data_IF_742257390543
#
_entry.id   IF_742257390543
#
_cell.length_a   1.000
_cell.length_b   1.000
_cell.length_c   1.000
_cell.angle_alpha   90.00
_cell.angle_beta   90.00
_cell.angle_gamma   90.00
#
_symmetry.space_group_name_H-M   'P 1'
#
loop_
_entity.id
_entity.type
_entity.pdbx_description
1 polymer ?
#
# COMPACT_ATOMS: atom_id res chain seq x y z
N UNK A 1 -16.61 17.56 14.18
CA UNK A 1 -16.01 17.75 13.00
C UNK A 1 -16.58 17.14 11.92
N UNK A 2 -17.62 18.19 11.31
CA UNK A 2 -18.03 17.10 10.01
C UNK A 2 -16.76 16.92 8.89
N UNK A 3 -16.81 15.48 8.58
CA UNK A 3 -16.50 15.05 7.36
C UNK A 3 -17.36 15.56 6.13
N UNK A 4 -16.85 16.84 5.54
CA UNK A 4 -17.38 17.12 4.74
C UNK A 4 -16.74 15.85 3.46
N UNK A 5 -17.82 15.51 2.87
CA UNK A 5 -17.48 14.73 1.56
C UNK A 5 -17.76 16.03 0.45
N UNK A 6 -15.87 16.33 0.45
CA UNK A 6 -15.89 16.97 -0.72
C UNK A 6 -16.19 16.19 -2.24
N UNK A 7 -17.70 16.22 -2.69
CA UNK A 7 -18.33 15.84 -3.70
C UNK A 7 -17.32 16.62 -5.14
N UNK A 8 -16.12 17.16 -4.98
CA UNK A 8 -15.13 17.81 -5.91
C UNK A 8 -14.46 16.90 -6.42
N UNK A 9 -14.47 15.46 -6.52
CA UNK A 9 -13.29 14.94 -7.60
C UNK A 9 -13.64 15.23 -8.91
N UNK A 10 -13.46 16.27 -10.03
CA UNK A 10 -13.35 16.21 -11.03
C UNK A 10 -13.53 14.98 -11.67
N UNK A 11 -14.58 15.32 -12.71
CA UNK A 11 -15.11 13.42 -13.48
C UNK A 11 -13.79 13.19 -14.45
N UNK A 12 -12.82 12.32 -13.69
CA UNK A 12 -12.03 11.88 -14.70
C UNK A 12 -12.61 11.05 -15.64
N UNK A 13 -12.80 11.55 -16.50
CA UNK A 13 -12.64 10.10 -18.00
C UNK A 13 -11.55 9.18 -17.46
N UNK A 14 -11.71 7.91 -17.53
CA UNK A 14 -10.44 7.12 -17.60
C UNK A 14 -9.58 7.28 -16.02
N UNK A 15 -10.06 6.90 -14.97
CA UNK A 15 -9.83 7.19 -13.56
C UNK A 15 -8.74 5.06 -13.62
N UNK A 16 -7.29 5.43 -13.49
CA UNK A 16 -6.49 4.30 -13.27
C UNK A 16 -6.92 3.72 -11.79
N UNK A 17 -7.70 3.40 -11.41
CA UNK A 17 -7.88 2.42 -10.02
C UNK A 17 -6.66 2.00 -9.46
N UNK A 18 -5.42 1.46 -10.14
CA UNK A 18 -4.38 0.77 -9.71
C UNK A 18 -3.32 2.17 -9.59
N UNK A 19 -3.38 3.15 -9.94
CA UNK A 19 -2.04 4.01 -10.07
C UNK A 19 -2.91 5.19 -8.98
N UNK A 20 -3.18 6.14 -8.98
CA UNK A 20 -3.62 7.60 -8.53
C UNK A 20 -3.78 7.69 -6.90
N UNK A 21 -4.68 6.69 -6.01
CA UNK A 21 -5.67 6.60 -4.83
C UNK A 21 -4.69 6.36 -3.63
N UNK A 22 -4.29 5.25 -3.72
CA UNK A 22 -3.93 4.29 -2.37
C UNK A 22 -2.84 5.11 -2.01
N UNK A 23 -1.51 5.77 -2.50
CA UNK A 23 -0.53 5.78 -2.05
C UNK A 23 -0.17 7.33 -1.36
N UNK A 24 -1.38 8.70 -2.13
CA UNK A 24 -1.35 10.03 -1.61
C UNK A 24 -2.09 9.99 -0.29
N UNK A 25 -3.49 8.82 -0.13
CA UNK A 25 -4.43 8.46 0.84
C UNK A 25 -3.47 8.22 2.03
N UNK A 26 -2.55 7.32 2.04
CA UNK A 26 -1.59 6.16 3.25
C UNK A 26 -0.88 7.34 3.83
N UNK A 27 -0.20 8.03 2.74
CA UNK A 27 0.66 9.09 3.35
C UNK A 27 0.26 10.46 3.87
N UNK A 28 -0.87 11.08 3.76
CA UNK A 28 -1.53 12.18 4.02
C UNK A 28 -2.73 11.27 5.68
N UNK A 29 -2.97 10.42 5.48
CA UNK A 29 -3.51 10.09 7.00
C UNK A 29 -2.05 10.04 7.75
N UNK A 30 -1.02 9.17 7.21
CA UNK A 30 0.49 8.83 8.11
C UNK A 30 0.78 10.06 8.96
N UNK A 31 0.52 11.17 8.50
CA UNK A 31 0.98 12.60 8.80
C UNK A 31 0.04 13.02 9.58
N UNK A 32 -1.43 12.97 9.47
CA UNK A 32 -2.35 14.06 10.14
C UNK A 32 -2.80 13.13 11.55
N UNK A 33 -2.85 11.34 11.71
CA UNK A 33 -2.62 10.73 12.31
C UNK A 33 -2.19 10.89 14.10
N UNK A 34 -0.75 11.34 13.95
CA UNK A 34 0.13 11.39 14.93
C UNK A 34 -0.68 13.23 15.55
N UNK A 35 -0.92 13.67 14.84
CA UNK A 35 -1.42 14.87 15.15
C UNK A 35 -2.38 14.90 16.13
N UNK A 36 -3.66 14.20 15.52
CA UNK A 36 -4.83 13.65 16.71
C UNK A 36 -4.25 13.24 18.03
N UNK A 37 -3.22 12.10 18.12
CA UNK A 37 -2.96 11.19 18.93
C UNK A 37 -2.08 11.88 19.17
N UNK A 38 -1.92 13.60 19.62
CA UNK A 38 -0.37 14.11 19.97
C UNK A 38 0.15 13.69 21.65
N UNK A 39 -1.31 13.73 21.88
CA UNK A 39 -1.25 13.97 23.96
C UNK A 39 -1.04 11.87 24.37
N UNK A 40 -0.75 10.89 23.12
CA UNK A 40 -0.68 9.72 23.54
C UNK A 40 0.55 9.25 23.11
N UNK A 41 1.81 9.04 23.91
CA UNK A 41 3.27 8.42 23.00
C UNK A 41 2.99 7.64 22.06
N UNK A 42 2.54 7.69 21.08
CA UNK A 42 2.14 6.20 20.24
C UNK A 42 2.78 6.83 18.78
N UNK A 43 3.77 6.27 18.28
CA UNK A 43 4.35 6.20 17.02
C UNK A 43 3.90 6.24 15.65
N UNK A 44 3.54 6.84 14.94
CA UNK A 44 2.72 6.59 13.73
C UNK A 44 3.16 6.36 12.63
N UNK A 45 3.90 5.55 11.83
CA UNK A 45 3.97 5.30 9.95
C UNK A 45 3.30 4.96 9.30
N UNK A 46 4.08 4.51 7.90
CA UNK A 46 3.75 4.17 7.10
C UNK A 46 4.48 2.88 6.44
N UNK A 47 4.05 1.62 6.27
CA UNK A 47 5.31 0.77 5.85
C UNK A 47 4.61 0.00 4.27
N UNK A 48 5.28 0.18 3.14
CA UNK A 48 5.23 -0.69 2.39
C UNK A 48 5.71 -2.25 2.07
N UNK A 49 5.27 -3.11 1.71
CA UNK A 49 5.20 -4.59 1.78
C UNK A 49 6.15 -4.64 0.74
N UNK A 50 6.24 -3.88 -0.44
CA UNK A 50 6.59 -4.17 -1.75
C UNK A 50 5.61 -4.75 -2.94
N UNK A 51 6.15 -4.83 -4.05
CA UNK A 51 5.49 -5.84 -4.80
C UNK A 51 5.13 -7.72 -4.36
N UNK A 52 4.04 -8.17 -3.37
CA UNK A 52 4.38 -8.96 -2.70
C UNK A 52 3.63 -9.88 -3.71
N UNK A 53 3.14 -11.33 -3.61
CA UNK A 53 2.92 -12.72 -4.04
C UNK A 53 1.46 -12.84 -3.14
N UNK A 54 0.58 -12.82 -3.48
CA UNK A 54 -0.71 -12.38 -2.92
C UNK A 54 -2.04 -12.14 -4.39
N UNK A 55 -2.76 -12.77 -3.41
CA UNK A 55 -4.18 -13.29 -4.14
C UNK A 55 -4.88 -12.01 -4.45
N UNK A 56 -4.22 -10.85 -4.49
CA UNK A 56 -4.36 -8.96 -4.88
C UNK A 56 -4.90 -9.16 -6.23
N UNK A 57 -5.72 -8.61 -6.82
CA UNK A 57 -6.15 -8.92 -8.40
C UNK A 57 -6.76 -9.99 -8.77
N UNK A 58 -6.79 -11.12 -7.89
CA UNK A 58 -7.36 -12.17 -8.71
C UNK A 58 -9.16 -11.89 -8.88
N UNK A 59 -9.64 -12.56 -10.13
CA UNK A 59 -11.08 -12.43 -10.49
C UNK A 59 -11.34 -10.79 -10.25
N UNK A 60 -10.57 -10.08 -10.92
CA UNK A 60 -11.01 -8.37 -11.18
C UNK A 60 -11.88 -8.48 -13.02
N UNK A 61 -11.90 -9.56 -13.37
CA UNK A 61 -12.08 -9.67 -15.00
C UNK A 61 -13.79 -10.92 -15.12
N UNK A 62 -14.53 -10.26 -15.00
CA UNK A 62 -15.92 -10.71 -15.21
C UNK A 62 -16.06 -12.10 -16.36
N UNK A 63 -15.24 -12.06 -17.53
CA UNK A 63 -15.47 -12.80 -18.46
C UNK A 63 -14.33 -13.68 -18.66
N UNK A 64 -14.86 -14.94 -18.12
CA UNK A 64 -13.93 -16.14 -18.35
C UNK A 64 -12.65 -16.47 -18.75
N UNK A 65 -12.99 -16.19 -20.57
CA UNK A 65 -11.74 -16.11 -21.31
C UNK A 65 -10.45 -15.46 -21.09
N UNK A 66 -11.42 -14.04 -20.63
CA UNK A 66 -10.13 -13.07 -20.24
C UNK A 66 -9.64 -13.02 -18.95
N UNK A 67 -10.96 -13.73 -17.90
CA UNK A 67 -9.53 -14.30 -16.46
C UNK A 67 -8.53 -14.71 -16.57
N UNK A 68 -8.91 -15.84 -17.41
CA UNK A 68 -7.86 -17.12 -17.17
C UNK A 68 -6.81 -16.57 -18.07
N UNK A 69 -6.60 -15.74 -18.98
CA UNK A 69 -5.95 -15.11 -19.61
C UNK A 69 -4.91 -14.19 -18.63
N UNK A 70 -5.60 -13.16 -18.12
CA UNK A 70 -5.24 -12.46 -16.94
C UNK A 70 -4.50 -12.93 -15.72
N UNK A 71 -5.01 -14.06 -15.49
CA UNK A 71 -4.16 -14.96 -14.51
C UNK A 71 -3.53 -14.99 -14.72
N UNK A 72 -2.70 -15.93 -15.76
CA UNK A 72 -2.22 -16.36 -16.74
C UNK A 72 -1.11 -15.20 -16.66
N UNK A 73 -1.27 -14.40 -17.08
CA UNK A 73 -0.15 -13.53 -17.12
C UNK A 73 0.47 -13.03 -16.57
N UNK A 74 -0.81 -12.51 -14.90
CA UNK A 74 -0.83 -12.44 -13.65
C UNK A 74 0.50 -13.25 -12.19
N UNK A 75 0.28 -14.56 -13.24
CA UNK A 75 1.04 -15.77 -12.95
C UNK A 75 2.36 -15.35 -12.89
N UNK A 76 3.25 -14.96 -14.47
CA UNK A 76 4.10 -15.06 -14.85
C UNK A 76 4.42 -13.85 -13.86
N UNK A 77 4.24 -12.79 -14.07
CA UNK A 77 4.62 -11.38 -13.60
C UNK A 77 4.85 -11.68 -12.13
N UNK A 78 4.09 -12.27 -11.11
CA UNK A 78 4.45 -12.31 -10.17
C UNK A 78 5.34 -13.63 -9.98
N UNK A 79 5.43 -14.37 -10.86
CA UNK A 79 6.85 -15.70 -10.76
C UNK A 79 7.91 -14.48 -10.55
N UNK A 80 8.26 -13.42 -11.56
CA UNK A 80 9.34 -12.55 -11.80
C UNK A 80 9.49 -11.45 -11.21
N UNK A 81 8.60 -11.06 -10.51
CA UNK A 81 8.91 -9.69 -9.28
C UNK A 81 8.43 -9.83 -8.09
N UNK A 82 7.46 -10.85 -8.25
CA UNK A 82 6.81 -10.88 -6.47
C UNK A 82 7.85 -11.01 -5.75
N UNK A 83 7.77 -10.26 -4.76
CA UNK A 83 8.53 -10.79 -3.20
C UNK A 83 8.06 -12.03 -2.79
N UNK A 84 8.26 -13.00 -1.95
CA UNK A 84 7.20 -14.22 -1.29
C UNK A 84 6.42 -12.95 -0.01
N UNK A 85 5.23 -13.54 0.55
CA UNK A 85 4.76 -12.77 1.64
C UNK A 85 5.59 -12.88 2.89
N UNK A 86 6.86 -13.80 3.49
CA UNK A 86 7.07 -13.96 4.33
C UNK A 86 8.50 -12.32 4.47
N UNK A 87 8.95 -11.92 3.29
CA UNK A 87 9.70 -11.09 2.73
C UNK A 87 9.06 -9.76 2.78
N UNK A 88 7.93 -9.12 2.31
CA UNK A 88 7.16 -8.84 2.51
C UNK A 88 6.90 -7.83 3.64
N UNK A 89 6.55 -9.11 4.73
CA UNK A 89 6.19 -9.02 5.84
C UNK A 89 7.64 -8.27 6.53
N UNK A 90 8.75 -8.34 6.09
CA UNK A 90 9.73 -8.11 7.06
C UNK A 90 9.64 -6.50 7.43
N UNK A 91 9.70 -5.84 6.31
CA UNK A 91 9.20 -4.40 6.70
C UNK A 91 8.20 -3.96 7.43
N UNK A 92 7.12 -4.22 7.69
CA UNK A 92 6.34 -4.37 8.72
C UNK A 92 6.79 -4.44 9.95
N UNK A 93 7.20 -5.91 10.25
CA UNK A 93 7.54 -6.03 11.34
C UNK A 93 8.90 -5.38 11.66
N UNK A 94 9.96 -4.82 10.99
CA UNK A 94 10.99 -3.60 11.28
C UNK A 94 9.98 -2.45 11.90
N UNK A 95 9.00 -1.84 10.81
CA UNK A 95 8.26 -0.91 11.23
C UNK A 95 7.46 -0.80 12.39
N UNK A 96 7.36 -1.96 13.26
CA UNK A 96 6.37 -1.99 14.51
C UNK A 96 7.29 -2.15 15.42
N UNK A 97 8.17 -3.03 15.38
CA UNK A 97 9.86 -3.17 16.48
C UNK A 97 10.51 -2.37 16.54
N UNK A 98 11.08 -2.03 15.73
CA UNK A 98 13.13 -1.11 15.50
C UNK A 98 12.43 0.12 16.09
N UNK A 99 12.91 0.34 17.22
CA UNK A 99 13.25 1.90 17.81
C UNK A 99 13.51 2.99 17.15
N UNK A 100 14.54 3.03 15.93
CA UNK A 100 14.81 3.84 14.94
C UNK A 100 13.90 4.40 13.88
N UNK A 101 12.10 3.79 14.01
CA UNK A 101 11.63 4.22 13.37
C UNK A 101 10.88 5.66 13.88
N UNK A 102 10.71 6.49 12.97
CA UNK A 102 10.44 8.33 13.45
C UNK A 102 8.62 8.23 12.90
N UNK A 103 8.15 8.74 13.40
CA UNK A 103 6.98 9.40 13.58
C UNK A 103 6.36 10.02 12.33
N UNK A 104 6.06 10.27 11.46
CA UNK A 104 4.98 10.65 9.96
C UNK A 104 5.80 10.13 9.12
N UNK A 105 7.02 9.15 9.21
CA UNK A 105 7.36 8.66 8.23
C UNK A 105 6.89 7.63 7.36
N UNK A 106 7.46 7.19 5.78
CA UNK A 106 7.10 6.36 4.63
C UNK A 106 8.17 5.69 4.74
N UNK A 107 8.05 4.27 5.00
CA UNK A 107 8.75 2.93 5.03
C UNK A 107 8.30 2.22 3.49
N UNK A 108 9.61 2.07 2.60
CA UNK A 108 9.64 1.27 1.47
C UNK A 108 10.55 -0.08 1.62
N UNK A 109 9.99 -0.97 1.64
CA UNK A 109 10.92 -2.46 1.18
C UNK A 109 12.06 -2.25 0.60
N UNK A 110 12.51 -1.66 -0.17
CA UNK A 110 13.10 -1.16 -1.22
C UNK A 110 14.33 -0.53 -0.36
N UNK A 111 14.03 0.01 0.63
CA UNK A 111 14.82 1.41 1.33
C UNK A 111 15.47 0.29 2.58
N UNK A 112 15.12 -0.36 2.96
CA UNK A 112 15.24 -1.34 3.86
C UNK A 112 15.96 -2.66 4.00
N UNK A 113 17.19 -2.49 4.09
CA UNK A 113 18.25 -3.69 4.11
C UNK A 113 19.17 -3.36 3.39
N UNK A 114 19.74 -2.36 2.94
CA UNK A 114 20.69 -1.87 2.61
C UNK A 114 21.84 -1.72 3.61
N UNK A 115 22.46 -3.04 3.76
CA UNK A 115 23.60 -2.72 4.40
C UNK A 115 25.20 -2.31 3.71
#
# INVERSE_FOLDING_TARGET
>A
MNLSSDDNLPALGNYNYLLALPYSRMTLFTKQLPKVLANKNIIVAAAHPGFVNSQFCRDIVNNPVFNFLSNFAMYFISTLFTRSGTEGAKIILFAATDDSIKSEEYYDSCAVGVV
#
